data_IF_647069454018
#
_entry.id   IF_647069454018
#
_cell.length_a   1.000
_cell.length_b   1.000
_cell.length_c   1.000
_cell.angle_alpha   90.00
_cell.angle_beta   90.00
_cell.angle_gamma   90.00
#
_symmetry.space_group_name_H-M   'P 1'
#
loop_
_entity.id
_entity.type
_entity.pdbx_description
1 polymer ?
#
# COMPACT_ATOMS: atom_id res chain seq x y z
N UNK A 1 2.77 24.87 21.08
CA UNK A 1 3.85 23.71 21.16
C UNK A 1 3.15 22.71 22.73
N UNK A 2 1.91 22.85 23.21
CA UNK A 2 1.47 22.21 23.88
C UNK A 2 0.41 21.29 23.61
N UNK A 3 -0.20 21.58 22.44
CA UNK A 3 -1.02 20.51 21.73
C UNK A 3 -1.18 19.54 21.23
N UNK A 4 0.83 19.02 20.62
CA UNK A 4 1.29 17.49 20.51
C UNK A 4 1.61 16.78 21.11
N UNK A 5 1.44 16.97 22.60
CA UNK A 5 2.28 16.68 23.27
C UNK A 5 1.19 15.33 24.23
N UNK A 6 -0.16 16.15 23.91
CA UNK A 6 -1.64 15.39 24.67
C UNK A 6 -1.68 14.24 23.68
N UNK A 7 -1.32 14.48 21.91
CA UNK A 7 -1.72 13.42 21.13
C UNK A 7 -0.61 11.93 21.49
N UNK A 8 0.73 12.41 21.66
CA UNK A 8 1.87 11.04 21.85
C UNK A 8 1.49 10.69 23.41
N UNK A 9 0.31 10.86 24.09
CA UNK A 9 0.48 10.00 25.44
C UNK A 9 -0.99 9.19 25.07
N UNK A 10 -2.11 9.92 24.26
CA UNK A 10 -2.92 8.93 23.67
C UNK A 10 -2.53 7.95 22.73
N UNK A 11 -1.36 8.27 21.94
CA UNK A 11 -0.69 7.17 21.25
C UNK A 11 0.18 6.06 21.87
N UNK A 12 0.36 6.14 23.07
CA UNK A 12 1.59 5.27 23.90
C UNK A 12 0.21 4.23 24.38
N UNK A 13 -0.68 4.83 24.57
CA UNK A 13 -1.77 3.45 24.97
C UNK A 13 -2.74 2.76 23.65
N UNK A 14 -2.77 3.26 22.63
CA UNK A 14 -3.31 2.79 21.43
C UNK A 14 -2.61 1.67 20.75
N UNK A 15 -1.06 1.40 21.11
CA UNK A 15 -0.71 0.09 20.69
C UNK A 15 -1.11 -1.05 21.19
N UNK A 16 -1.81 -0.77 22.15
CA UNK A 16 -2.30 -2.14 22.53
C UNK A 16 -3.49 -2.21 21.67
N UNK A 17 -3.36 -3.08 20.41
CA UNK A 17 -3.86 -4.10 19.26
C UNK A 17 -5.61 -4.23 20.13
N UNK A 18 -6.69 -3.44 20.82
CA UNK A 18 -7.96 -4.13 21.15
C UNK A 18 -8.30 -4.78 19.77
N UNK A 19 -7.95 -5.77 19.06
CA UNK A 19 -8.86 -6.32 18.79
C UNK A 19 -10.20 -7.02 19.18
N UNK A 20 -11.18 -6.02 19.25
CA UNK A 20 -12.31 -6.56 19.76
C UNK A 20 -12.84 -7.77 19.01
N UNK A 21 -12.52 -9.02 20.01
CA UNK A 21 -12.97 -10.49 19.89
C UNK A 21 -14.71 -10.14 20.62
N UNK A 22 -15.25 -10.10 19.18
CA UNK A 22 -16.62 -10.93 19.56
C UNK A 22 -16.81 -11.88 18.76
N UNK A 23 -17.14 -12.74 20.10
CA UNK A 23 -17.75 -14.17 20.20
C UNK A 23 -17.53 -15.38 18.93
N UNK A 24 -17.02 -16.34 19.35
CA UNK A 24 -17.31 -17.96 19.09
C UNK A 24 -16.45 -18.18 17.78
N UNK A 25 -15.46 -18.65 18.41
CA UNK A 25 -14.40 -19.37 17.51
C UNK A 25 -12.74 -19.21 17.72
N UNK A 26 -11.99 -20.28 17.93
CA UNK A 26 -11.04 -19.99 18.38
C UNK A 26 -9.88 -20.09 17.32
N UNK A 27 -9.54 -19.50 16.13
CA UNK A 27 -9.27 -19.41 15.32
C UNK A 27 -7.40 -19.10 15.56
N UNK A 28 -6.70 -20.05 15.89
CA UNK A 28 -4.89 -20.17 16.08
C UNK A 28 -5.07 -19.68 14.95
N UNK A 29 -4.14 -18.14 14.38
CA UNK A 29 -3.52 -17.62 13.28
C UNK A 29 -2.28 -18.11 13.82
N UNK A 30 -1.84 -19.39 13.31
CA UNK A 30 -0.23 -19.64 13.62
C UNK A 30 0.66 -18.46 12.46
N UNK A 31 1.13 -17.91 13.65
CA UNK A 31 1.63 -16.27 12.33
C UNK A 31 3.61 -16.69 11.84
N UNK A 32 2.62 -16.92 10.15
CA UNK A 32 4.11 -17.53 9.75
C UNK A 32 5.16 -16.79 9.59
N UNK A 33 5.94 -16.59 9.83
CA UNK A 33 7.29 -16.07 9.95
C UNK A 33 7.93 -16.37 8.18
N UNK A 34 8.62 -15.21 7.26
CA UNK A 34 9.43 -15.68 6.13
C UNK A 34 10.60 -14.74 6.22
N UNK A 35 11.18 -15.05 5.49
CA UNK A 35 12.86 -13.96 4.84
C UNK A 35 12.67 -12.77 4.07
N UNK A 36 11.29 -13.04 3.06
CA UNK A 36 11.19 -12.52 1.95
C UNK A 36 9.50 -12.74 1.40
N UNK A 37 9.20 -11.72 0.49
CA UNK A 37 7.91 -11.80 -0.18
C UNK A 37 7.85 -11.05 -1.63
N UNK A 38 7.32 -11.64 -2.29
CA UNK A 38 7.56 -11.07 -3.99
C UNK A 38 5.70 -10.53 -3.60
N UNK A 39 5.87 -9.07 -3.82
CA UNK A 39 4.58 -8.60 -4.62
C UNK A 39 3.61 -9.00 -5.59
N UNK A 40 2.29 -9.37 -5.62
CA UNK A 40 1.57 -9.72 -6.88
C UNK A 40 0.21 -8.78 -6.67
N UNK A 41 -0.60 -9.41 -7.40
CA UNK A 41 -2.51 -9.27 -7.19
C UNK A 41 -2.84 -9.73 -6.63
N UNK A 42 -2.07 -10.68 -5.42
CA UNK A 42 -3.11 -10.95 -4.62
C UNK A 42 -2.78 -10.14 -3.02
N UNK A 43 -1.50 -9.58 -3.35
CA UNK A 43 -1.17 -8.47 -2.16
C UNK A 43 -1.45 -7.47 -1.94
N UNK A 44 -2.48 -7.56 -0.74
CA UNK A 44 -3.70 -6.73 -0.99
C UNK A 44 -2.95 -5.70 0.19
N UNK A 45 -2.17 -5.71 1.00
CA UNK A 45 -1.21 -4.61 1.73
C UNK A 45 0.21 -5.00 2.67
N UNK A 46 0.92 -3.89 2.76
CA UNK A 46 2.53 -4.05 3.97
C UNK A 46 2.20 -3.40 4.45
N UNK A 47 1.89 -3.38 5.77
CA UNK A 47 1.76 -3.20 7.26
C UNK A 47 3.14 -3.24 7.97
N UNK A 48 3.95 -2.01 8.61
CA UNK A 48 5.07 -1.67 9.07
C UNK A 48 4.33 -2.58 10.87
N UNK A 49 4.98 -3.07 11.12
CA UNK A 49 4.48 -3.65 13.09
C UNK A 49 6.31 -3.34 13.22
N UNK A 50 5.82 -2.76 14.66
CA UNK A 50 7.49 -3.08 15.43
C UNK A 50 7.89 -4.64 16.14
N UNK A 51 8.53 -5.57 15.91
CA UNK A 51 8.93 -6.48 16.53
C UNK A 51 10.58 -6.22 17.27
N UNK A 52 10.50 -6.19 18.69
CA UNK A 52 11.56 -5.61 19.51
C UNK A 52 12.29 -4.49 18.75
N UNK A 53 13.40 -4.41 18.99
CA UNK A 53 13.92 -3.38 17.88
C UNK A 53 14.03 -2.94 16.68
N UNK A 54 13.39 -3.93 16.12
CA UNK A 54 13.31 -4.13 14.29
C UNK A 54 11.51 -3.72 13.96
N UNK A 55 12.10 -3.44 12.67
CA UNK A 55 10.23 -3.30 11.63
C UNK A 55 10.24 -4.25 10.87
N UNK A 56 9.13 -4.95 11.50
CA UNK A 56 8.77 -6.02 10.03
C UNK A 56 7.64 -5.91 9.56
N UNK A 57 7.04 -6.49 8.14
CA UNK A 57 5.98 -6.25 7.49
C UNK A 57 5.18 -7.35 7.84
N UNK A 58 3.94 -6.95 8.16
CA UNK A 58 2.99 -7.46 8.19
C UNK A 58 2.37 -7.76 6.97
N UNK A 59 2.44 -8.71 5.75
CA UNK A 59 1.43 -8.73 4.90
C UNK A 59 -0.06 -9.75 5.13
N UNK A 60 -0.91 -8.69 4.74
CA UNK A 60 -2.28 -9.61 3.74
C UNK A 60 -1.98 -9.72 2.06
N UNK A 61 -1.94 -11.14 2.34
CA UNK A 61 -2.74 -11.36 0.70
C UNK A 61 -4.12 -11.96 0.92
N UNK A 62 -4.02 -12.19 -0.68
CA UNK A 62 -5.81 -13.07 -0.52
C UNK A 62 -5.66 -14.80 0.11
N UNK A 63 -4.50 -15.02 -0.02
CA UNK A 63 -4.37 -16.66 0.50
C UNK A 63 -4.18 -16.64 1.75
N UNK A 64 -2.96 -15.75 2.57
CA UNK A 64 -2.71 -15.93 3.87
C UNK A 64 -2.28 -14.67 4.24
N UNK A 65 -1.84 -14.37 5.83
CA UNK A 65 -1.39 -13.78 6.58
C UNK A 65 0.18 -14.13 6.77
N UNK A 66 1.01 -13.29 6.99
CA UNK A 66 2.30 -13.88 7.16
C UNK A 66 3.17 -12.68 7.33
N UNK A 67 3.93 -12.70 8.17
CA UNK A 67 4.79 -11.94 8.76
C UNK A 67 6.23 -11.73 7.80
N UNK A 68 7.19 -11.10 6.83
CA UNK A 68 8.18 -10.58 6.26
C UNK A 68 9.22 -10.32 7.74
N UNK A 69 10.22 -10.88 7.90
CA UNK A 69 11.16 -9.93 8.84
C UNK A 69 12.42 -9.19 7.74
N UNK A 70 12.01 -8.21 7.37
CA UNK A 70 11.81 -6.85 6.80
C UNK A 70 11.19 -5.98 6.53
N UNK A 71 11.60 -5.03 6.61
CA UNK A 71 11.00 -3.51 6.35
C UNK A 71 9.82 -3.56 5.31
N UNK A 72 8.65 -2.74 4.80
CA UNK A 72 7.75 -2.54 3.90
C UNK A 72 8.39 -2.17 2.42
N UNK A 73 9.03 -1.06 2.61
CA UNK A 73 9.77 -0.63 1.68
C UNK A 73 10.92 -1.63 1.13
N UNK A 74 11.61 -2.56 2.33
CA UNK A 74 12.47 -3.54 1.53
C UNK A 74 12.02 -4.57 0.08
N UNK A 75 10.62 -5.00 0.98
CA UNK A 75 10.05 -5.88 0.82
C UNK A 75 9.12 -5.44 -0.97
N UNK A 76 8.94 -4.13 -0.93
CA UNK A 76 8.88 -3.30 -1.80
C UNK A 76 10.10 -3.15 -3.16
N UNK A 77 10.85 -3.04 -2.87
CA UNK A 77 12.39 -2.64 -3.51
C UNK A 77 12.50 -4.04 -4.69
N UNK A 78 12.59 -5.29 -3.29
CA UNK A 78 13.14 -5.89 -4.17
C UNK A 78 11.89 -6.93 -4.74
N UNK A 79 11.03 -6.65 -4.16
CA UNK A 79 9.63 -6.96 -5.58
C UNK A 79 9.76 -6.06 -7.27
N UNK A 80 10.43 -4.99 -6.99
CA UNK A 80 10.43 -3.85 -8.06
C UNK A 80 11.80 -4.89 -9.03
N UNK A 81 12.76 -4.72 -8.22
CA UNK A 81 14.35 -5.63 -8.81
C UNK A 81 13.50 -6.95 -9.48
N UNK A 82 12.82 -7.75 -8.40
CA UNK A 82 12.60 -9.22 -8.98
C UNK A 82 11.54 -9.08 -10.19
N UNK A 83 10.68 -8.14 -10.57
CA UNK A 83 9.91 -8.00 -11.59
C UNK A 83 10.19 -7.16 -12.47
N UNK A 84 11.74 -6.81 -13.01
CA UNK A 84 12.38 -6.24 -13.91
C UNK A 84 12.22 -4.53 -13.96
N UNK A 85 12.27 -4.12 -12.96
CA UNK A 85 11.89 -2.47 -12.57
C UNK A 85 13.06 -2.09 -11.23
N UNK A 86 12.94 -1.03 -11.01
CA UNK A 86 13.46 -0.20 -9.30
C UNK A 86 12.26 0.61 -8.69
N UNK A 87 12.11 0.83 -8.04
CA UNK A 87 11.17 1.36 -6.66
C UNK A 87 11.32 2.87 -7.63
N UNK A 88 12.83 3.60 -7.91
CA UNK A 88 13.47 4.73 -8.09
C UNK A 88 12.73 4.78 -9.20
N UNK A 89 12.63 3.83 -10.19
CA UNK A 89 11.81 3.92 -12.00
C UNK A 89 10.42 4.08 -11.78
N UNK A 90 9.73 2.98 -11.07
CA UNK A 90 8.71 3.34 -10.69
C UNK A 90 7.66 4.39 -10.10
N UNK A 91 8.89 5.36 -8.93
CA UNK A 91 8.21 6.74 -8.07
C UNK A 91 8.46 7.54 -9.48
N UNK A 92 9.83 7.54 -10.09
CA UNK A 92 9.86 8.30 -11.19
C UNK A 92 8.98 8.46 -12.64
N UNK A 93 8.41 7.29 -12.92
CA UNK A 93 7.06 7.02 -14.13
C UNK A 93 6.35 7.77 -13.32
N UNK A 94 5.67 7.58 -12.25
CA UNK A 94 4.65 8.61 -11.43
C UNK A 94 5.12 9.67 -11.18
N UNK A 95 5.89 10.51 -11.14
CA UNK A 95 6.53 11.80 -10.82
C UNK A 95 6.16 12.23 -12.08
N UNK A 96 6.85 11.82 -13.60
CA UNK A 96 6.17 12.36 -14.66
C UNK A 96 4.93 12.81 -14.83
N UNK A 97 4.32 11.53 -14.43
CA UNK A 97 2.62 11.78 -14.61
C UNK A 97 2.03 12.89 -14.00
N UNK A 98 2.39 12.94 -12.21
CA UNK A 98 1.46 13.91 -11.27
C UNK A 98 2.57 15.05 -10.99
N UNK A 99 3.83 15.67 -11.54
CA UNK A 99 4.55 16.45 -11.24
C UNK A 99 5.63 16.47 -9.75
N UNK A 100 5.19 17.41 -8.93
CA UNK A 100 6.75 17.25 -7.75
C UNK A 100 5.65 16.89 -6.73
N UNK A 101 4.86 15.91 -6.60
CA UNK A 101 4.38 15.10 -5.53
C UNK A 101 5.00 14.05 -5.01
N UNK A 102 5.07 13.84 -3.23
CA UNK A 102 6.39 13.04 -2.44
C UNK A 102 5.08 12.58 -2.44
N UNK A 103 4.07 11.89 -2.31
CA UNK A 103 3.30 10.72 -2.24
C UNK A 103 2.61 10.06 -3.06
N UNK A 104 3.31 9.45 -3.97
CA UNK A 104 3.41 9.10 -5.07
C UNK A 104 2.35 7.52 -5.26
N UNK A 105 1.75 6.98 -5.46
CA UNK A 105 1.23 5.60 -5.92
C UNK A 105 2.62 5.21 -7.14
N UNK A 106 2.90 4.26 -6.93
CA UNK A 106 3.90 3.70 -7.30
C UNK A 106 3.09 2.29 -8.67
N UNK A 107 3.85 1.85 -9.40
CA UNK A 107 3.94 0.35 -10.19
C UNK A 107 4.40 -0.47 -9.78
N UNK A 108 4.40 -1.38 -9.45
CA UNK A 108 5.22 -2.87 -8.67
C UNK A 108 6.02 -3.15 -10.20
N UNK A 109 4.88 -3.87 -10.53
CA UNK A 109 5.08 -4.40 -11.70
C UNK A 109 3.74 -4.22 -12.47
N UNK A 110 4.23 -5.09 -13.95
CA UNK A 110 2.62 -5.70 -15.20
C UNK A 110 2.03 -6.61 -15.08
N UNK A 111 1.55 -7.49 -15.34
CA UNK A 111 0.88 -8.47 -15.51
C UNK A 111 0.31 -8.37 -16.58
N UNK A 112 0.06 -9.18 -17.78
CA UNK A 112 -0.40 -9.11 -19.13
C UNK A 112 -0.89 -7.80 -19.03
N UNK A 113 0.00 -6.65 -18.74
CA UNK A 113 -0.02 -5.56 -19.06
C UNK A 113 -0.73 -4.86 -17.93
N UNK A 114 -1.74 -5.16 -17.21
CA UNK A 114 -2.13 -4.24 -16.34
C UNK A 114 -1.03 -4.01 -14.84
N UNK A 115 -1.42 -2.94 -14.72
CA UNK A 115 -0.45 -2.26 -13.80
C UNK A 115 -1.20 -2.82 -12.09
N UNK A 116 -0.13 -3.29 -11.58
CA UNK A 116 -0.33 -3.79 -10.07
C UNK A 116 0.55 -2.69 -9.02
N UNK A 117 -0.63 -1.58 -9.27
CA UNK A 117 -0.38 -0.39 -8.39
C UNK A 117 -0.73 -0.83 -7.02
N UNK A 118 0.57 0.21 -6.03
CA UNK A 118 0.59 0.36 -4.71
C UNK A 118 0.75 1.51 -4.25
N UNK A 119 -0.71 2.38 -3.24
CA UNK A 119 -0.65 3.93 -2.85
C UNK A 119 0.13 3.73 -1.48
N UNK A 120 0.30 4.96 -0.88
CA UNK A 120 1.23 4.83 0.43
C UNK A 120 0.02 5.86 1.30
N UNK A 121 -0.02 4.59 2.60
CA UNK A 121 -0.64 5.69 3.42
C UNK A 121 -0.25 6.86 4.45
N UNK A 122 1.51 7.07 4.09
CA UNK A 122 1.92 8.20 4.65
C UNK A 122 3.07 8.38 3.39
N UNK A 123 4.09 9.47 4.30
CA UNK A 123 5.05 9.09 3.12
C UNK A 123 5.99 7.95 3.38
N UNK A 124 6.56 7.64 1.89
CA UNK A 124 6.70 6.69 1.46
C UNK A 124 8.42 6.17 2.72
N UNK A 125 8.70 7.44 3.33
CA UNK A 125 10.03 7.10 3.98
C UNK A 125 9.27 7.17 5.53
N UNK A 126 7.98 7.54 5.73
CA UNK A 126 7.61 7.02 7.14
C UNK A 126 7.70 5.62 7.74
N UNK A 127 7.93 5.69 8.92
CA UNK A 127 7.90 4.20 9.62
C UNK A 127 6.10 3.91 10.08
N UNK A 128 5.36 4.63 9.57
CA UNK A 128 3.51 4.31 9.50
C UNK A 128 3.45 4.06 8.39
N UNK A 129 4.12 4.64 7.13
CA UNK A 129 3.64 4.14 5.89
C UNK A 129 3.55 2.98 5.81
N UNK A 130 1.95 2.57 5.30
CA UNK A 130 1.33 1.38 4.88
C UNK A 130 0.95 0.95 3.36
N UNK A 131 1.68 0.42 2.89
CA UNK A 131 1.78 0.34 1.23
C UNK A 131 -0.06 -0.50 0.52
N UNK A 132 -0.81 0.02 0.48
CA UNK A 132 -2.02 -0.90 0.05
C UNK A 132 -1.95 -1.03 -1.69
N UNK A 133 -2.56 -1.92 -2.14
CA UNK A 133 -2.71 -2.72 -3.34
C UNK A 133 -3.62 -1.87 -3.99
N UNK A 134 -3.69 -0.87 -4.60
CA UNK A 134 -5.26 -0.39 -4.98
C UNK A 134 -6.09 -1.30 -5.73
N UNK A 135 -5.79 -2.16 -6.01
CA UNK A 135 -6.76 -3.91 -6.31
C UNK A 135 -7.75 -4.25 -5.02
N UNK A 136 -7.15 -3.70 -4.21
CA UNK A 136 -7.60 -4.95 -3.43
C UNK A 136 -8.50 -3.80 -2.35
N UNK A 137 -8.83 -2.15 -2.61
CA UNK A 137 -9.72 -1.53 -1.81
C UNK A 137 -11.10 -2.00 -2.18
N UNK A 138 -11.97 -2.27 -1.64
CA UNK A 138 -12.95 -2.11 -2.35
C UNK A 138 -13.81 -1.26 -1.65
N UNK A 139 -13.68 -0.28 0.05
CA UNK A 139 -14.37 0.56 0.37
C UNK A 139 -13.51 1.61 1.53
N UNK A 140 -13.32 2.82 1.62
CA UNK A 140 -12.96 3.61 2.14
C UNK A 140 -13.98 4.61 3.11
N UNK A 141 -14.06 4.79 4.26
CA UNK A 141 -15.03 5.46 5.22
C UNK A 141 -14.75 6.25 6.25
N UNK A 142 -14.88 7.22 6.32
CA UNK A 142 -14.59 8.28 7.33
C UNK A 142 -15.11 7.71 8.82
N UNK A 143 -13.80 7.65 10.32
CA UNK A 143 -14.10 7.34 11.56
C UNK A 143 -13.81 8.37 12.02
N UNK A 144 -14.38 7.77 13.67
CA UNK A 144 -13.95 8.71 14.43
C UNK A 144 -12.71 9.25 14.43
N UNK A 145 -11.66 8.23 14.42
CA UNK A 145 -10.26 8.42 14.24
C UNK A 145 -9.35 8.42 13.57
N UNK A 146 -9.69 8.74 12.13
CA UNK A 146 -9.72 9.25 10.65
C UNK A 146 -10.34 8.21 9.67
N UNK A 147 -10.30 7.32 9.41
CA UNK A 147 -10.86 6.46 8.35
C UNK A 147 -10.68 5.15 8.30
N UNK A 148 -11.59 4.45 7.70
CA UNK A 148 -11.41 2.45 7.29
C UNK A 148 -11.38 2.17 6.09
N UNK A 149 -10.47 1.46 5.47
CA UNK A 149 -10.21 0.90 4.46
C UNK A 149 -10.72 -0.32 4.42
N UNK A 150 -12.02 -0.97 3.52
CA UNK A 150 -12.10 -1.91 4.03
C UNK A 150 -11.64 -2.84 2.32
N UNK A 151 -11.16 -3.53 2.96
CA UNK A 151 -10.48 -4.79 1.51
C UNK A 151 -11.27 -5.65 1.03
N UNK A 152 -10.81 -6.42 -0.33
CA UNK A 152 -11.62 -7.13 -0.94
C UNK A 152 -11.77 -8.66 -0.12
N UNK A 153 -11.19 -8.77 1.14
CA UNK A 153 -11.63 -9.85 1.92
C UNK A 153 -12.42 -9.85 3.20
N UNK A 154 -12.99 -8.47 2.82
CA UNK A 154 -14.02 -7.59 3.75
C UNK A 154 -13.11 -7.49 5.23
N UNK A 155 -12.07 -7.26 5.34
CA UNK A 155 -11.03 -7.13 6.46
C UNK A 155 -10.99 -5.48 6.21
N UNK A 156 -11.34 -4.94 7.56
CA UNK A 156 -10.95 -3.11 7.89
C UNK A 156 -9.88 -2.96 8.33
N UNK A 157 -9.25 -2.16 8.21
CA UNK A 157 -7.66 -1.50 7.80
C UNK A 157 -8.59 -0.19 8.83
N UNK A 158 -8.23 -0.26 10.28
CA UNK A 158 -8.28 1.46 10.76
C UNK A 158 -7.16 2.27 10.51
N UNK A 159 -7.01 3.45 9.84
CA UNK A 159 -6.17 4.12 9.93
C UNK A 159 -6.25 5.52 10.37
N UNK A 160 -5.31 6.20 11.04
CA UNK A 160 -5.80 7.61 11.90
C UNK A 160 -4.87 8.50 10.93
N UNK A 161 -5.32 8.52 9.97
CA UNK A 161 -5.20 9.88 9.24
C UNK A 161 -7.13 10.45 8.60
N UNK A 162 -6.88 11.42 8.19
CA UNK A 162 -7.83 12.02 7.90
C UNK A 162 -8.59 11.35 6.46
N UNK A 163 -9.81 11.10 6.44
CA UNK A 163 -10.28 10.18 4.74
C UNK A 163 -9.80 10.96 3.74
N UNK A 164 -9.85 12.16 3.52
CA UNK A 164 -9.50 13.29 2.34
C UNK A 164 -8.15 12.89 2.29
N UNK A 165 -6.91 12.72 3.13
CA UNK A 165 -5.97 12.24 2.73
C UNK A 165 -5.83 10.68 2.13
N UNK A 166 -6.46 9.82 2.34
CA UNK A 166 -6.63 8.10 2.02
C UNK A 166 -7.41 8.57 0.68
N UNK A 167 -8.11 8.85 0.54
CA UNK A 167 -9.12 9.38 -0.80
C UNK A 167 -8.64 10.08 -1.92
N UNK A 168 -7.27 10.61 -1.34
CA UNK A 168 -6.94 11.75 -2.64
C UNK A 168 -5.50 10.37 -2.87
N UNK A 169 -4.90 9.95 -2.11
CA UNK A 169 -3.92 8.54 -2.56
C UNK A 169 -5.18 7.67 -3.72
N UNK A 170 -6.01 7.30 -3.08
CA UNK A 170 -7.01 6.17 -4.07
C UNK A 170 -7.05 6.67 -5.12
N UNK A 171 -7.23 7.83 -5.40
CA UNK A 171 -7.67 8.79 -6.85
C UNK A 171 -6.80 8.82 -7.38
N UNK A 172 -5.29 9.44 -6.79
CA UNK A 172 -4.44 9.14 -7.70
C UNK A 172 -3.79 8.09 -8.11
N UNK A 173 -3.88 6.75 -7.66
CA UNK A 173 -3.38 5.65 -7.73
C UNK A 173 -4.68 5.02 -9.02
N UNK A 174 -6.19 5.62 -9.11
CA UNK A 174 -6.66 5.41 -10.21
C UNK A 174 -6.83 6.60 -11.28
N UNK A 175 -5.95 7.25 -11.42
CA UNK A 175 -5.89 7.86 -12.63
C UNK A 175 -4.28 7.32 -12.92
N UNK A 176 -3.36 6.94 -12.32
CA UNK A 176 -2.24 6.26 -12.68
C UNK A 176 -2.74 5.02 -13.72
N UNK A 177 -3.67 4.19 -12.87
CA UNK A 177 -3.84 3.10 -13.77
C UNK A 177 -4.48 3.47 -14.76
N UNK A 178 -5.33 4.55 -15.03
CA UNK A 178 -6.35 4.70 -16.44
C UNK A 178 -5.21 5.25 -17.06
N UNK A 179 -3.70 5.97 -16.83
CA UNK A 179 -2.95 6.27 -17.82
C UNK A 179 -2.03 5.51 -18.53
N UNK A 180 -1.91 4.27 -17.59
CA UNK A 180 -1.01 3.36 -18.13
C UNK A 180 -1.88 2.36 -19.41
N UNK A 181 -3.38 2.40 -18.64
CA UNK A 181 -3.70 1.84 -19.59
C UNK A 181 -4.67 2.20 -20.87
N UNK A 182 -4.19 3.48 -20.72
CA UNK A 182 -4.10 4.14 -22.32
C UNK A 182 -3.38 4.04 -23.27
N UNK A 183 -1.88 4.29 -22.06
CA UNK A 183 -0.79 3.82 -22.68
C UNK A 183 -0.63 2.81 -23.58
N UNK A 184 -0.79 1.49 -23.46
CA UNK A 184 -1.23 0.09 -23.75
C UNK A 184 -2.19 0.38 -24.96
N UNK A 185 -3.90 0.85 -24.83
CA UNK A 185 -4.03 0.91 -26.18
C UNK A 185 -3.20 1.72 -27.16
N UNK A 186 -2.68 2.35 -26.85
CA UNK A 186 -2.16 3.08 -27.85
C UNK A 186 -1.24 2.07 -28.59
N UNK A 187 -0.23 1.56 -27.66
CA UNK A 187 1.01 0.39 -28.24
C UNK A 187 0.09 -0.91 -29.18
N UNK A 188 -1.43 -1.06 -28.60
CA UNK A 188 -2.23 -2.02 -29.42
C UNK A 188 -3.08 -1.87 -30.77
N UNK A 189 -2.80 -0.33 -31.08
CA UNK A 189 -3.89 0.44 -31.94
C UNK A 189 -2.54 0.67 -33.04
N UNK A 190 -2.92 0.44 -34.32
CA UNK A 190 -2.18 0.33 -35.98
C UNK A 190 -2.11 1.76 -35.71
N UNK A 191 -2.05 2.72 -35.17
CA UNK A 191 -1.85 4.35 -35.49
C UNK A 191 -0.49 4.43 -35.98
N UNK A 192 0.02 4.64 -37.28
CA UNK A 192 1.19 4.86 -37.69
C UNK A 192 2.32 5.84 -37.12
N UNK A 193 2.80 5.02 -36.72
CA UNK A 193 4.34 5.87 -35.85
C UNK A 193 4.75 7.45 -36.39
N UNK A 194 4.19 8.15 -35.57
CA UNK A 194 4.40 9.55 -35.74
C UNK A 194 5.96 10.00 -34.93
N UNK A 195 6.94 9.72 -34.94
CA UNK A 195 8.12 10.16 -33.99
C UNK A 195 7.72 11.54 -33.94
N UNK A 196 8.08 11.56 -32.55
CA UNK A 196 8.18 13.22 -31.82
C UNK A 196 8.97 14.00 -32.71
N UNK A 197 9.41 14.31 -33.56
CA UNK A 197 9.73 15.40 -34.19
C UNK A 197 9.66 15.78 -35.70
#
# INVERSE_FOLDING_TARGET
MFHYFVYFLKFILCTTLRLSIEKGGTFTMTTKFVNGYLISFNTYLLQPIQHDAKVFTHVIDKHNELIVTRKPMHVLRKSCISLGSTYEAAKQSAKRFFGNQHKLPIVVAFDYGFPCIFLPTYSPNSIHNIWIGLHAITNITPSKTGCVVTLKNDKKIELPIQYASISKQFVNASMLYKHYMNERKQLSQDSPYHPPF
#
